data_IF_072390065834
#
_entry.id   IF_072390065834
#
_cell.length_a   1.000
_cell.length_b   1.000
_cell.length_c   1.000
_cell.angle_alpha   90.00
_cell.angle_beta   90.00
_cell.angle_gamma   90.00
#
_symmetry.space_group_name_H-M   'P 1'
#
loop_
_entity.id
_entity.type
_entity.pdbx_description
1 polymer ?
#
# COMPACT_ATOMS: atom_id res chain seq x y z
N UNK A 1 -11.63 3.13 -20.33
CA UNK A 1 -11.32 2.07 -21.29
C UNK A 1 -9.78 1.28 -21.54
N UNK A 2 -9.48 1.85 -21.70
CA UNK A 2 -7.63 1.99 -21.63
C UNK A 2 -7.09 1.45 -20.29
N UNK A 3 -7.32 1.55 -19.22
CA UNK A 3 -6.55 1.09 -18.01
C UNK A 3 -7.86 -0.28 -17.79
N UNK A 4 -9.19 -0.88 -17.99
CA UNK A 4 -9.64 -1.91 -17.93
C UNK A 4 -9.48 -2.93 -19.21
N UNK A 5 -8.88 -2.30 -20.31
CA UNK A 5 -7.91 -2.98 -21.12
C UNK A 5 -6.40 -3.23 -20.44
N UNK A 6 -5.75 -2.54 -20.25
CA UNK A 6 -4.53 -2.74 -19.93
C UNK A 6 -4.15 -4.12 -18.86
N UNK A 7 -5.47 -4.46 -17.89
CA UNK A 7 -5.15 -5.14 -16.99
C UNK A 7 -5.89 -6.06 -17.47
N UNK A 8 -6.84 -6.65 -18.23
CA UNK A 8 -7.55 -7.61 -18.99
C UNK A 8 -6.29 -8.38 -19.71
N UNK A 9 -5.00 -7.80 -20.54
CA UNK A 9 -4.42 -7.43 -21.19
C UNK A 9 -3.03 -8.43 -20.58
N UNK A 10 -3.07 -7.97 -19.40
CA UNK A 10 -1.73 -8.29 -18.46
C UNK A 10 -2.06 -8.93 -17.28
N UNK A 11 -2.88 -9.30 -16.89
CA UNK A 11 -3.57 -10.18 -15.63
C UNK A 11 -2.78 -11.24 -15.58
N UNK A 12 -2.73 -12.09 -16.91
CA UNK A 12 -1.89 -13.69 -16.94
C UNK A 12 -0.73 -13.27 -16.95
N UNK A 13 0.45 -12.00 -17.58
CA UNK A 13 1.56 -12.03 -17.42
C UNK A 13 2.08 -11.73 -16.10
N UNK A 14 1.15 -11.10 -15.03
CA UNK A 14 1.54 -10.87 -13.69
C UNK A 14 1.18 -12.19 -12.99
N UNK A 15 0.29 -12.95 -13.22
CA UNK A 15 0.59 -14.45 -12.40
C UNK A 15 1.78 -14.90 -12.77
N UNK A 16 2.01 -14.93 -14.04
CA UNK A 16 3.17 -15.76 -14.70
C UNK A 16 4.51 -15.05 -13.52
N UNK A 17 4.87 -13.71 -13.79
CA UNK A 17 5.70 -13.35 -13.04
C UNK A 17 5.49 -14.02 -11.52
N UNK A 18 4.91 -13.74 -10.74
CA UNK A 18 4.55 -13.96 -9.62
C UNK A 18 5.06 -15.62 -9.46
N UNK A 19 4.24 -16.25 -9.85
CA UNK A 19 4.79 -17.92 -10.05
C UNK A 19 5.94 -17.73 -10.33
N UNK A 20 6.60 -17.18 -11.18
CA UNK A 20 8.21 -17.52 -11.65
C UNK A 20 8.76 -16.77 -10.45
N UNK A 21 8.29 -16.07 -9.64
CA UNK A 21 9.12 -15.94 -8.39
C UNK A 21 9.19 -16.40 -7.02
N UNK A 22 8.00 -17.75 -7.53
CA UNK A 22 8.19 -18.41 -6.38
C UNK A 22 6.40 -18.41 -5.49
N UNK A 23 5.89 -17.79 -5.75
CA UNK A 23 4.12 -18.11 -5.16
C UNK A 23 3.39 -19.08 -5.76
N UNK A 24 3.17 -19.71 -4.84
CA UNK A 24 2.07 -21.41 -4.93
C UNK A 24 1.05 -20.64 -4.62
N UNK A 25 0.06 -21.32 -6.16
CA UNK A 25 -1.34 -20.98 -6.00
C UNK A 25 -2.04 -22.41 -5.92
N UNK A 26 -3.40 -22.54 -5.10
CA UNK A 26 -3.87 -24.08 -4.91
C UNK A 26 -4.33 -24.28 -6.60
N UNK A 27 -3.76 -25.48 -6.93
CA UNK A 27 -4.28 -25.80 -8.16
C UNK A 27 -5.52 -26.15 -9.10
N UNK A 28 -6.07 -25.60 -9.99
CA UNK A 28 -7.29 -25.98 -10.32
C UNK A 28 -8.68 -25.48 -9.64
N UNK A 29 -8.25 -24.27 -8.92
CA UNK A 29 -9.26 -23.45 -7.80
C UNK A 29 -8.88 -21.92 -7.79
N UNK A 30 -10.49 -21.57 -8.71
CA UNK A 30 -10.96 -20.48 -8.96
C UNK A 30 -11.62 -19.78 -7.53
N UNK A 31 -11.48 -18.98 -7.33
CA UNK A 31 -12.19 -18.33 -6.35
C UNK A 31 -13.89 -17.26 -6.93
N UNK A 32 -14.98 -17.44 -6.48
CA UNK A 32 -16.14 -16.15 -7.10
C UNK A 32 -16.23 -15.22 -6.10
N UNK A 33 -15.76 -14.45 -6.01
CA UNK A 33 -15.68 -13.25 -5.46
C UNK A 33 -16.83 -12.24 -5.66
N UNK A 34 -17.18 -11.55 -4.59
CA UNK A 34 -18.47 -10.65 -4.84
C UNK A 34 -18.37 -9.51 -5.81
N UNK A 35 -19.31 -9.34 -7.05
CA UNK A 35 -19.33 -8.68 -7.98
C UNK A 35 -18.55 -9.34 -9.55
N UNK A 36 -18.01 -10.66 -9.07
CA UNK A 36 -17.53 -11.41 -9.74
C UNK A 36 -18.80 -11.95 -10.80
N UNK A 37 -18.91 -11.93 -11.97
CA UNK A 37 -19.78 -12.56 -12.80
C UNK A 37 -19.03 -14.00 -13.30
N UNK A 38 -18.15 -14.67 -12.71
CA UNK A 38 -17.10 -16.05 -13.45
C UNK A 38 -16.57 -15.74 -12.19
N UNK A 39 -15.86 -17.04 -11.54
CA UNK A 39 -14.40 -17.79 -10.76
C UNK A 39 -13.39 -17.22 -11.51
N UNK A 40 -12.54 -15.86 -11.22
CA UNK A 40 -11.64 -15.45 -11.64
C UNK A 40 -10.66 -15.13 -10.91
N UNK A 41 -10.71 -15.26 -9.37
CA UNK A 41 -9.47 -15.08 -8.38
C UNK A 41 -8.47 -16.18 -8.05
N UNK A 42 -7.55 -16.60 -8.35
CA UNK A 42 -6.63 -17.18 -8.19
C UNK A 42 -6.62 -17.21 -6.50
N UNK A 43 -6.68 -18.68 -5.42
CA UNK A 43 -6.47 -18.53 -4.01
C UNK A 43 -4.70 -18.92 -4.22
N UNK A 44 -4.24 -18.12 -3.05
CA UNK A 44 -2.69 -18.39 -2.99
C UNK A 44 -2.78 -19.50 -1.51
N UNK A 45 -1.91 -20.60 -1.95
CA UNK A 45 -2.01 -22.00 -1.16
C UNK A 45 -1.73 -21.30 0.38
N UNK A 46 -0.93 -20.44 0.42
CA UNK A 46 -0.53 -19.74 1.86
C UNK A 46 -1.98 -19.08 2.72
N UNK A 47 -2.90 -19.35 1.91
CA UNK A 47 -4.39 -18.51 2.26
C UNK A 47 -4.01 -16.64 3.04
N UNK A 48 -2.64 -16.31 2.57
CA UNK A 48 -2.93 -14.85 3.68
C UNK A 48 -1.65 -14.24 2.40
N UNK A 49 -1.36 -12.90 1.88
CA UNK A 49 -1.02 -12.15 1.50
C UNK A 49 1.03 -12.52 1.67
N UNK A 50 0.91 -13.34 2.94
CA UNK A 50 2.61 -13.71 3.11
C UNK A 50 3.00 -14.48 2.54
N UNK A 51 2.15 -15.29 1.49
CA UNK A 51 2.26 -16.16 0.29
C UNK A 51 2.74 -15.03 -1.08
N UNK A 52 2.91 -14.09 -1.18
CA UNK A 52 3.07 -13.25 -2.37
C UNK A 52 4.59 -12.38 -1.86
N UNK A 53 4.48 -12.21 -0.74
CA UNK A 53 5.36 -11.09 0.07
C UNK A 53 6.39 -12.12 0.35
N UNK A 54 6.82 -13.22 0.55
CA UNK A 54 8.19 -13.88 1.30
C UNK A 54 8.57 -14.73 0.04
N UNK A 55 8.09 -14.77 -0.90
CA UNK A 55 8.76 -15.56 -2.24
C UNK A 55 9.48 -13.90 -3.29
N UNK A 56 8.21 -13.27 -3.29
CA UNK A 56 9.26 -12.35 -3.75
C UNK A 56 10.27 -11.12 -3.26
N UNK A 57 10.09 -10.61 -2.06
CA UNK A 57 10.88 -10.48 -0.97
C UNK A 57 12.56 -11.50 -1.21
N UNK A 58 12.61 -12.39 -0.74
CA UNK A 58 13.42 -13.41 -1.28
C UNK A 58 14.16 -13.12 -3.05
N UNK A 59 13.37 -13.19 -3.67
CA UNK A 59 13.96 -12.70 -4.87
C UNK A 59 14.47 -11.30 -5.29
N UNK A 60 14.06 -10.22 -4.68
CA UNK A 60 14.45 -8.88 -4.28
C UNK A 60 15.74 -8.83 -3.70
N UNK A 61 15.94 -9.83 -3.02
CA UNK A 61 17.44 -10.10 -1.69
C UNK A 61 18.22 -10.67 -2.74
N UNK A 62 18.60 -10.93 -3.71
CA UNK A 62 19.39 -11.61 -4.50
C UNK A 62 19.98 -10.47 -5.41
N UNK A 63 19.23 -9.39 -5.51
CA UNK A 63 19.31 -8.09 -6.67
C UNK A 63 20.51 -7.22 -5.92
N UNK A 64 21.62 -7.06 -6.41
CA UNK A 64 23.03 -6.13 -5.79
C UNK A 64 22.03 -4.66 -5.55
N UNK A 65 21.58 -4.03 -6.54
CA UNK A 65 20.95 -2.94 -6.87
C UNK A 65 19.42 -2.48 -5.98
N UNK A 66 18.87 -3.72 -5.26
CA UNK A 66 17.75 -3.29 -4.48
C UNK A 66 18.35 -3.08 -3.38
N UNK A 67 17.95 -2.05 -2.25
CA UNK A 67 18.01 -1.87 -0.57
C UNK A 67 16.41 -1.83 -0.25
N UNK A 68 16.13 -2.77 0.60
CA UNK A 68 15.20 -2.71 1.52
C UNK A 68 15.18 -2.18 2.73
N UNK A 69 14.55 -0.92 2.94
CA UNK A 69 14.83 -0.29 4.14
C UNK A 69 13.87 -0.67 5.16
N UNK A 70 13.25 -1.49 6.22
CA UNK A 70 12.57 -1.94 7.16
C UNK A 70 12.63 -0.90 8.21
N UNK A 71 11.66 -0.37 9.26
CA UNK A 71 11.59 0.65 10.43
C UNK A 71 12.10 2.13 9.54
N UNK A 72 11.14 2.04 7.96
CA UNK A 72 11.50 3.53 7.42
C UNK A 72 9.57 3.98 7.39
N UNK A 73 9.93 5.05 8.13
CA UNK A 73 8.54 6.22 7.92
C UNK A 73 8.26 6.93 6.88
N UNK A 74 7.85 7.14 5.68
CA UNK A 74 7.87 8.35 5.29
C UNK A 74 7.48 9.69 5.85
N UNK A 75 7.73 10.68 5.17
CA UNK A 75 7.62 11.79 6.13
C UNK A 75 7.27 13.05 5.33
N UNK A 76 7.68 13.32 4.29
CA UNK A 76 7.67 14.29 3.35
C UNK A 76 7.94 13.56 1.88
N UNK A 77 8.00 14.64 0.70
CA UNK A 77 8.25 15.14 -0.74
C UNK A 77 9.52 16.06 -0.41
N UNK A 78 10.72 15.86 -1.40
CA UNK A 78 11.30 16.76 -1.70
C UNK A 78 11.24 17.65 -3.08
N UNK A 79 10.59 18.80 -2.92
CA UNK A 79 10.33 19.40 -4.07
C UNK A 79 11.21 20.02 -4.64
N UNK A 80 11.72 20.08 -5.62
CA UNK A 80 12.92 20.86 -6.77
C UNK A 80 11.79 22.35 -6.78
N UNK A 81 13.18 23.57 -7.52
CA UNK A 81 12.60 25.02 -8.03
C UNK A 81 11.33 24.79 -9.04
N UNK A 82 11.79 23.86 -9.89
CA UNK A 82 10.75 23.46 -10.87
C UNK A 82 9.33 22.52 -10.80
N UNK A 83 9.13 22.49 -9.23
CA UNK A 83 7.77 21.53 -9.05
C UNK A 83 8.04 20.18 -9.41
N UNK A 84 9.55 19.33 -9.06
CA UNK A 84 9.42 17.79 -9.68
C UNK A 84 9.97 17.02 -8.05
N UNK A 85 9.47 16.09 -7.99
CA UNK A 85 9.60 16.08 -6.85
C UNK A 85 11.29 15.07 -7.17
N UNK A 86 12.20 15.29 -6.11
CA UNK A 86 13.72 15.35 -6.05
C UNK A 86 13.90 14.24 -5.03
N UNK A 87 13.08 13.73 -4.42
CA UNK A 87 13.86 12.59 -3.35
C UNK A 87 12.25 12.75 -1.96
N UNK A 88 12.96 12.06 -0.74
CA UNK A 88 12.11 12.43 0.18
C UNK A 88 12.31 12.15 1.47
N UNK A 89 12.31 12.26 2.28
CA UNK A 89 12.45 12.66 3.77
C UNK A 89 11.39 11.37 4.65
N UNK A 90 12.09 10.84 5.36
CA UNK A 90 11.44 9.62 5.92
C UNK A 90 12.34 9.73 7.40
N UNK A 91 11.87 8.98 8.02
CA UNK A 91 12.30 8.94 9.64
C UNK A 91 12.68 7.18 9.91
N UNK A 92 14.27 7.07 9.81
CA UNK A 92 14.74 5.78 9.97
C UNK A 92 15.18 5.16 11.44
N UNK A 93 14.63 4.03 11.76
CA UNK A 93 14.53 3.49 12.99
C UNK A 93 12.75 4.04 13.57
N UNK A 94 12.01 4.04 12.85
CA UNK A 94 10.72 3.85 13.09
C UNK A 94 10.06 2.83 13.88
N UNK A 95 9.35 3.19 14.95
CA UNK A 95 8.87 2.43 16.01
C UNK A 95 7.34 2.24 15.94
N UNK A 96 6.42 1.99 15.18
CA UNK A 96 4.98 1.91 15.82
C UNK A 96 4.49 2.04 17.23
N UNK A 97 3.13 2.85 17.18
CA UNK A 97 3.06 3.14 18.35
C UNK A 97 1.39 2.71 18.53
N UNK A 98 0.60 1.82 18.68
CA UNK A 98 -0.24 1.45 18.48
C UNK A 98 -1.34 2.40 19.99
N UNK A 99 -0.73 2.87 21.11
CA UNK A 99 -1.40 3.73 22.41
C UNK A 99 -0.89 4.87 21.52
N UNK A 100 -0.59 5.45 20.60
CA UNK A 100 -1.13 7.07 20.33
C UNK A 100 -2.64 6.89 19.62
N UNK A 101 -3.52 8.01 19.62
CA UNK A 101 -4.25 8.64 18.93
C UNK A 101 -4.06 8.50 17.15
N UNK A 102 -3.23 9.16 16.94
CA UNK A 102 -2.73 9.16 16.21
C UNK A 102 -0.80 8.93 15.85
N UNK A 103 -0.39 7.64 15.39
CA UNK A 103 0.81 7.37 15.05
C UNK A 103 1.74 8.49 14.14
N UNK A 104 0.77 8.68 13.40
CA UNK A 104 1.00 9.64 11.85
C UNK A 104 1.85 10.99 12.56
N UNK A 105 0.88 11.22 13.30
CA UNK A 105 1.23 12.72 14.02
C UNK A 105 1.83 12.94 15.37
N UNK A 106 1.48 11.93 16.53
CA UNK A 106 2.35 12.12 17.71
C UNK A 106 3.87 11.34 17.86
N UNK A 107 4.02 10.24 16.89
CA UNK A 107 4.97 9.26 17.37
C UNK A 107 6.08 10.42 16.92
N UNK A 108 7.67 10.93 17.45
CA UNK A 108 8.32 10.92 17.23
C UNK A 108 9.67 10.42 17.11
N UNK A 109 9.54 8.89 16.87
CA UNK A 109 10.80 7.58 16.92
C UNK A 109 11.06 7.71 15.88
N UNK A 110 12.35 7.44 15.53
CA UNK A 110 13.34 7.36 14.68
C UNK A 110 14.43 8.98 14.49
N UNK A 111 15.25 8.78 13.59
CA UNK A 111 15.45 9.72 13.06
C UNK A 111 15.46 10.36 11.31
N UNK A 112 15.82 11.59 11.30
CA UNK A 112 14.66 11.67 9.75
C UNK A 112 15.77 11.77 9.36
N UNK A 113 16.14 11.38 8.01
CA UNK A 113 16.88 10.85 6.48
C UNK A 113 16.04 11.84 5.21
N UNK A 114 17.26 11.66 3.98
CA UNK A 114 17.11 11.91 3.13
C UNK A 114 17.48 11.48 2.25
N UNK A 115 16.62 10.87 0.84
CA UNK A 115 16.73 10.43 -0.34
C UNK A 115 16.61 11.10 -1.31
N UNK A 116 17.54 11.12 -1.99
CA UNK A 116 17.47 11.96 -3.36
C UNK A 116 17.01 10.90 -4.41
N UNK A 117 15.81 11.03 -5.45
CA UNK A 117 15.68 9.79 -6.66
C UNK A 117 15.79 10.55 -7.77
N UNK A 118 16.05 9.95 -8.74
CA UNK A 118 17.27 10.14 -9.65
C UNK A 118 16.48 10.20 -10.49
N UNK A 119 15.19 9.21 -10.75
CA UNK A 119 14.14 9.40 -12.09
C UNK A 119 12.69 9.42 -11.48
N UNK A 120 12.61 9.14 -10.06
CA UNK A 120 11.14 9.15 -9.38
C UNK A 120 10.94 8.35 -7.80
N UNK A 121 10.17 8.50 -7.82
CA UNK A 121 9.27 7.91 -6.35
C UNK A 121 8.19 7.14 -6.96
N UNK A 122 8.30 6.48 -6.51
CA UNK A 122 7.12 5.23 -6.79
C UNK A 122 6.34 5.36 -5.38
N UNK A 123 4.51 5.30 -4.76
CA UNK A 123 3.88 5.42 -3.91
C UNK A 123 3.03 3.91 -4.27
N UNK A 124 3.77 2.87 -3.31
CA UNK A 124 3.10 1.79 -3.12
C UNK A 124 2.86 1.48 -1.47
N UNK A 125 2.38 2.87 -0.94
CA UNK A 125 1.78 2.79 0.41
C UNK A 125 0.56 2.26 0.99
N UNK A 126 -0.46 1.32 0.06
CA UNK A 126 -1.35 1.29 0.31
C UNK A 126 -2.68 1.88 0.40
N UNK A 127 -4.14 1.77 1.15
CA UNK A 127 -4.69 2.52 1.44
C UNK A 127 -4.77 2.93 2.93
N UNK A 128 -5.88 3.68 3.20
CA UNK A 128 -5.72 4.56 4.49
C UNK A 128 -6.78 3.98 5.61
N UNK A 129 -7.13 2.47 5.22
CA UNK A 129 -8.47 1.61 6.31
C UNK A 129 -7.75 1.67 7.76
N UNK A 130 -7.28 2.38 8.12
CA UNK A 130 -6.92 2.16 9.61
C UNK A 130 -6.26 3.32 9.96
N UNK A 131 -6.91 4.68 9.21
CA UNK A 131 -6.90 5.93 9.86
C UNK A 131 -7.80 6.72 10.16
N UNK A 132 -8.73 6.13 11.30
CA UNK A 132 -10.26 6.54 11.63
C UNK A 132 -10.36 8.12 11.05
N UNK A 133 -9.84 9.45 11.46
CA UNK A 133 -10.16 10.57 11.48
C UNK A 133 -10.10 10.71 9.97
N UNK A 134 -9.20 10.32 8.84
CA UNK A 134 -8.96 10.75 7.58
C UNK A 134 -10.39 9.71 6.56
N UNK A 135 -10.70 8.43 7.62
CA UNK A 135 -12.09 8.01 6.93
C UNK A 135 -13.01 8.66 6.88
N UNK A 136 -13.39 8.94 8.62
CA UNK A 136 -14.59 9.94 8.73
C UNK A 136 -14.82 11.66 7.89
N UNK A 137 -13.70 12.02 7.41
CA UNK A 137 -13.48 13.22 6.66
C UNK A 137 -14.37 12.76 5.14
N UNK A 138 -14.06 11.59 4.55
CA UNK A 138 -14.74 11.04 3.67
C UNK A 138 -15.54 10.14 3.83
N UNK A 139 -16.19 9.85 4.86
CA UNK A 139 -17.15 9.50 4.78
C UNK A 139 -18.02 9.55 6.39
N UNK A 140 -19.17 10.08 6.56
CA UNK A 140 -19.27 10.53 8.19
C UNK A 140 -20.07 9.56 8.42
N UNK A 141 -20.74 8.14 8.25
CA UNK A 141 -20.97 6.95 8.18
C UNK A 141 -19.98 6.28 9.09
N UNK A 142 -19.29 6.60 8.53
CA UNK A 142 -17.65 5.86 9.87
C UNK A 142 -17.56 7.03 11.15
N UNK A 143 -17.72 6.05 12.15
CA UNK A 143 -17.93 6.48 13.38
C UNK A 143 -16.31 5.51 13.95
N UNK A 144 -15.77 6.66 15.08
CA UNK A 144 -14.88 5.88 15.99
C UNK A 144 -14.48 4.97 16.25
N UNK A 145 -15.54 3.69 16.31
CA UNK A 145 -15.30 2.40 17.20
C UNK A 145 -15.54 1.89 15.57
N UNK A 146 -15.56 2.10 14.42
CA UNK A 146 -15.47 0.91 12.93
C UNK A 146 -14.17 0.87 12.99
N UNK A 147 -13.75 -1.01 13.18
CA UNK A 147 -12.30 -1.04 12.76
C UNK A 147 -12.13 -1.49 11.69
N UNK A 148 -10.76 -1.95 11.92
CA UNK A 148 -10.43 -2.54 10.45
C UNK A 148 -9.49 -3.61 10.73
N UNK A 149 -9.92 -4.86 9.70
CA UNK A 149 -8.64 -5.98 9.27
C UNK A 149 -7.33 -5.26 8.89
N UNK A 150 -7.28 -4.48 8.65
CA UNK A 150 -5.71 -3.93 7.90
C UNK A 150 -5.08 -4.04 9.23
N UNK A 151 -4.07 -4.13 8.83
CA UNK A 151 -2.30 -3.30 9.66
C UNK A 151 -2.18 -2.21 9.97
N UNK A 152 -1.92 -2.13 11.61
CA UNK A 152 -2.18 -0.77 11.79
C UNK A 152 -1.35 0.63 11.03
N UNK A 153 -0.24 0.32 10.43
CA UNK A 153 0.19 1.42 9.77
C UNK A 153 -0.48 1.55 8.11
N UNK A 154 -1.78 1.15 8.02
CA UNK A 154 -2.78 1.60 6.92
C UNK A 154 -3.11 2.66 6.88
N UNK A 155 -2.55 4.37 6.61
CA UNK A 155 -2.92 5.24 7.41
C UNK A 155 -2.66 6.41 6.36
N UNK A 156 -3.61 7.00 6.29
CA UNK A 156 -3.78 8.35 5.21
C UNK A 156 -2.01 9.01 4.68
N UNK A 157 -1.31 8.88 5.87
CA UNK A 157 -0.45 9.63 5.92
C UNK A 157 0.09 9.90 4.10
N UNK A 158 0.92 9.10 3.60
CA UNK A 158 1.42 9.60 2.22
C UNK A 158 0.35 9.96 1.48
N UNK A 159 -0.61 9.56 1.63
CA UNK A 159 -1.55 10.07 0.42
C UNK A 159 -1.54 11.73 0.75
N UNK A 160 -2.24 11.89 2.22
CA UNK A 160 -2.33 13.47 2.42
C UNK A 160 -1.30 14.22 1.88
N UNK A 161 0.10 14.19 1.82
CA UNK A 161 1.32 14.77 1.70
C UNK A 161 0.86 14.68 -0.28
N UNK A 162 0.92 13.69 -0.80
CA UNK A 162 0.45 14.01 -2.06
C UNK A 162 -0.08 14.66 -2.58
N UNK A 163 -1.54 14.28 -2.11
CA UNK A 163 -3.07 15.41 -2.12
C UNK A 163 -2.07 16.79 -2.05
N UNK A 164 -1.14 17.13 -1.04
CA UNK A 164 -0.89 18.64 -0.53
C UNK A 164 0.52 18.97 -1.88
N UNK A 165 0.91 18.11 -2.91
CA UNK A 165 1.67 18.78 -3.37
C UNK A 165 1.02 18.73 -5.00
N UNK A 166 -0.31 18.28 -5.22
CA UNK A 166 -1.18 18.46 -6.48
C UNK A 166 -1.33 17.03 -7.07
N UNK A 167 -1.41 15.79 -6.58
CA UNK A 167 -2.14 14.78 -6.55
C UNK A 167 -3.46 15.10 -6.66
N UNK A 168 -4.23 14.62 -7.71
CA UNK A 168 -5.54 14.52 -7.64
C UNK A 168 -6.65 12.98 -7.32
N UNK A 169 -7.05 13.54 -6.42
CA UNK A 169 -8.20 12.39 -5.45
C UNK A 169 -9.07 11.90 -6.23
N UNK A 170 -9.45 10.27 -6.13
CA UNK A 170 -10.14 9.43 -6.97
C UNK A 170 -10.80 8.62 -6.16
N UNK A 171 -11.95 9.24 -5.89
CA UNK A 171 -13.19 8.19 -5.40
C UNK A 171 -12.83 8.02 -3.85
N UNK A 172 -12.02 8.60 -2.96
CA UNK A 172 -11.80 8.51 -1.86
C UNK A 172 -13.09 8.43 -0.45
N UNK A 173 -14.35 8.85 -1.07
CA UNK A 173 -15.29 8.48 0.16
C UNK A 173 -15.99 6.75 -0.31
N UNK A 174 -15.51 5.97 -1.70
CA UNK A 174 -15.17 4.62 -1.85
C UNK A 174 -14.92 3.89 -0.70
N UNK A 175 -15.25 3.73 0.44
CA UNK A 175 -14.94 2.74 1.84
C UNK A 175 -15.70 1.29 1.97
N UNK A 176 -14.88 0.35 1.12
CA UNK A 176 -15.40 -0.79 1.78
C UNK A 176 -15.77 -1.20 2.96
N UNK A 177 -16.70 -1.50 3.23
CA UNK A 177 -17.25 -2.19 4.46
C UNK A 177 -17.40 -3.94 4.72
N UNK A 178 -16.38 -4.24 4.94
CA UNK A 178 -16.37 -5.30 4.85
C UNK A 178 -17.38 -6.42 5.58
N UNK A 179 -18.30 -7.83 5.21
CA UNK A 179 -19.56 -7.80 5.61
C UNK A 179 -19.10 -9.46 6.70
N UNK A 180 -18.35 -9.51 6.82
CA UNK A 180 -17.99 -10.40 7.57
C UNK A 180 -16.72 -9.95 8.83
N UNK A 181 -17.04 -10.37 9.74
CA UNK A 181 -16.12 -9.90 11.05
C UNK A 181 -15.90 -11.40 11.51
#
# INVERSE_FOLDING_TARGET
PDLLGTIADRCNDTIKMVVDLGCEFVPNHMLFEGGHSVPRSYEIKAGTGSGYIRPMHAALQKLPNVVIRTRAKFDDFIIGADGAVEGVTYRSGYRFNSKLESDDLENKTGRTKTVRALKGVMLAAGGFSRDIWFRQTQDPRVVPTTDSTNQPGATAGVLTKALGIGAAPVQLCWLQFLPYC
#
